data_IF_366889059487
#
_entry.id   IF_366889059487
#
_cell.length_a   1.000
_cell.length_b   1.000
_cell.length_c   1.000
_cell.angle_alpha   90.00
_cell.angle_beta   90.00
_cell.angle_gamma   90.00
#
_symmetry.space_group_name_H-M   'P 1'
#
loop_
_entity.id
_entity.type
_entity.pdbx_description
1 polymer ?
#
# COMPACT_ATOMS: atom_id res chain seq x y z
N UNK A 1 9.16 15.18 8.98
CA UNK A 1 8.94 14.03 9.16
C UNK A 1 10.16 13.11 9.19
N UNK A 2 10.68 12.17 9.76
CA UNK A 2 11.57 11.20 9.17
C UNK A 2 11.05 10.49 8.51
N UNK A 3 12.18 9.93 7.56
CA UNK A 3 11.98 8.26 6.93
C UNK A 3 11.49 7.59 8.09
N UNK A 4 12.23 7.26 9.53
CA UNK A 4 12.97 6.66 10.34
C UNK A 4 11.53 6.25 11.09
N UNK A 5 10.38 7.58 11.20
CA UNK A 5 9.49 7.84 11.85
C UNK A 5 8.70 6.37 11.00
N UNK A 6 8.22 6.49 9.89
CA UNK A 6 7.69 5.15 8.99
C UNK A 6 6.58 3.94 10.20
N UNK A 7 7.86 3.29 10.80
CA UNK A 7 7.27 2.02 11.16
C UNK A 7 7.06 2.71 12.61
N UNK A 8 7.33 3.83 13.15
CA UNK A 8 6.48 4.18 14.44
C UNK A 8 4.78 4.02 14.34
N UNK A 9 4.91 5.13 13.29
CA UNK A 9 3.10 5.39 13.05
C UNK A 9 2.70 4.46 12.43
N UNK A 10 3.24 3.53 11.82
CA UNK A 10 2.53 2.18 11.36
C UNK A 10 2.20 1.57 12.60
N UNK A 11 3.04 1.05 13.83
CA UNK A 11 2.70 0.09 14.26
C UNK A 11 2.10 0.76 15.76
N UNK A 12 2.49 2.29 15.44
CA UNK A 12 1.41 2.92 16.86
C UNK A 12 -0.30 3.34 16.58
N UNK A 13 -0.56 4.44 17.28
CA UNK A 13 -1.89 4.39 17.04
C UNK A 13 -2.31 6.29 17.81
N UNK A 14 -1.34 6.50 16.87
CA UNK A 14 -1.24 8.47 16.99
C UNK A 14 -1.78 8.58 15.70
N UNK A 15 -3.47 8.88 15.78
CA UNK A 15 -4.21 9.27 14.40
C UNK A 15 -3.21 10.96 13.95
N UNK A 16 -2.77 11.38 14.67
CA UNK A 16 -2.78 13.12 13.79
C UNK A 16 -0.94 12.90 13.15
N UNK A 17 -0.37 12.02 13.73
CA UNK A 17 1.01 11.25 13.16
C UNK A 17 0.74 10.50 11.93
N UNK A 18 -0.33 9.91 11.62
CA UNK A 18 -0.71 9.27 10.65
C UNK A 18 -1.33 9.67 9.64
N UNK A 19 -2.14 10.91 9.78
CA UNK A 19 -2.94 12.21 9.02
C UNK A 19 -1.06 12.68 8.22
N UNK A 20 -0.22 13.28 9.37
CA UNK A 20 0.35 14.51 8.27
C UNK A 20 1.25 13.16 8.05
N UNK A 21 1.76 11.77 8.14
CA UNK A 21 2.49 11.24 6.89
C UNK A 21 1.44 11.04 5.67
N UNK A 22 0.32 11.46 5.82
CA UNK A 22 -0.37 11.20 4.63
C UNK A 22 -0.31 12.05 3.81
N UNK A 23 -0.80 13.29 4.40
CA UNK A 23 -0.20 14.37 3.87
C UNK A 23 0.73 14.52 3.35
N UNK A 24 2.30 14.38 3.85
CA UNK A 24 3.57 14.44 3.39
C UNK A 24 3.85 13.43 2.15
N UNK A 25 3.22 12.28 1.84
CA UNK A 25 2.91 11.02 1.03
C UNK A 25 2.45 11.70 -0.23
N UNK A 26 0.77 12.39 0.32
CA UNK A 26 0.38 12.29 -0.92
C UNK A 26 0.91 13.96 -1.42
N UNK A 27 1.55 14.81 -1.17
CA UNK A 27 2.23 15.98 -1.55
C UNK A 27 3.42 15.42 -2.68
N UNK A 28 3.70 14.21 -2.85
CA UNK A 28 4.77 13.81 -3.44
C UNK A 28 3.98 13.34 -4.90
N UNK A 29 2.98 13.67 -5.12
CA UNK A 29 2.66 13.51 -6.39
C UNK A 29 2.09 11.68 -6.45
N UNK A 30 1.82 11.45 -7.61
CA UNK A 30 1.18 9.85 -7.96
C UNK A 30 1.62 8.66 -7.53
N UNK A 31 3.17 9.26 -6.96
CA UNK A 31 3.77 7.90 -6.19
C UNK A 31 3.13 7.86 -4.72
N UNK A 32 3.41 8.97 -4.01
CA UNK A 32 3.07 9.04 -2.96
C UNK A 32 1.08 9.28 -2.65
N UNK A 33 0.44 9.16 -3.86
CA UNK A 33 -1.01 8.84 -3.54
C UNK A 33 -1.07 7.11 -3.45
N UNK A 34 -0.35 6.50 -4.38
CA UNK A 34 -0.05 5.14 -4.23
C UNK A 34 0.34 4.45 -2.33
N UNK A 35 1.48 5.63 -2.45
CA UNK A 35 1.64 5.05 -0.87
C UNK A 35 1.05 5.14 0.22
N UNK A 36 0.36 6.30 0.12
CA UNK A 36 -0.97 6.47 1.17
C UNK A 36 -1.86 5.48 0.95
N UNK A 37 -2.13 4.84 0.21
CA UNK A 37 -3.36 4.08 0.35
C UNK A 37 -2.65 2.45 0.36
N UNK A 38 -1.55 2.30 -0.03
CA UNK A 38 -0.68 0.87 0.37
C UNK A 38 -0.37 0.69 2.07
N UNK A 39 -0.21 1.91 2.67
CA UNK A 39 0.07 1.95 3.62
C UNK A 39 -1.39 2.04 4.55
N UNK A 40 -2.33 2.54 4.42
CA UNK A 40 -3.50 2.40 4.85
C UNK A 40 -4.19 1.00 4.58
N UNK A 41 -4.00 0.62 3.99
CA UNK A 41 -4.50 -1.17 2.77
C UNK A 41 -3.94 -2.45 4.23
N UNK A 42 -2.68 -1.88 4.28
CA UNK A 42 -1.46 -2.73 5.03
C UNK A 42 -2.11 -2.45 6.86
N UNK A 43 -1.93 -0.92 7.09
CA UNK A 43 -2.28 -1.08 8.80
C UNK A 43 -3.79 -1.47 8.81
N UNK A 44 -4.62 -0.92 8.02
CA UNK A 44 -6.39 -2.00 8.37
C UNK A 44 -6.28 -3.56 8.36
N UNK A 45 -5.42 -3.76 7.33
CA UNK A 45 -5.71 -5.30 6.91
C UNK A 45 -4.47 -5.97 8.35
N UNK A 46 -3.71 -5.69 9.10
CA UNK A 46 -3.19 -6.08 9.76
C UNK A 46 -3.79 -5.99 11.59
N UNK A 47 -4.69 -4.70 11.45
CA UNK A 47 -5.46 -4.62 12.62
C UNK A 47 -6.76 -5.27 12.51
N UNK A 48 -7.46 -5.94 10.91
CA UNK A 48 -8.60 -7.07 10.67
C UNK A 48 -8.05 -8.12 11.55
N UNK A 49 -6.76 -8.74 11.34
CA UNK A 49 -6.42 -9.91 11.89
C UNK A 49 -6.24 -9.80 13.02
N UNK A 50 -5.66 -8.89 14.03
CA UNK A 50 -5.55 -8.65 15.24
C UNK A 50 -7.04 -8.96 15.88
N UNK A 51 -8.33 -8.51 15.43
CA UNK A 51 -9.36 -7.83 15.90
C UNK A 51 -10.51 -9.58 15.73
N UNK A 52 -9.56 -10.30 14.63
CA UNK A 52 -10.31 -11.76 14.34
C UNK A 52 -10.10 -12.45 15.41
N UNK A 53 -9.29 -12.16 16.22
CA UNK A 53 -8.97 -12.93 17.73
C UNK A 53 -9.72 -13.42 18.74
N UNK A 54 -10.44 -12.04 18.93
CA UNK A 54 -11.24 -11.59 19.54
C UNK A 54 -11.15 -11.41 21.40
N UNK A 55 -10.89 -10.72 21.55
CA UNK A 55 -10.56 -10.62 22.93
C UNK A 55 -11.54 -10.70 23.90
N UNK A 56 -11.68 -11.34 24.96
CA UNK A 56 -12.78 -11.63 25.93
C UNK A 56 -13.45 -10.50 26.40
N UNK A 57 -14.30 -10.28 26.43
CA UNK A 57 -15.18 -8.77 27.03
C UNK A 57 -15.39 -7.89 26.29
N UNK A 58 -14.42 -7.51 25.13
CA UNK A 58 -14.45 -6.38 24.16
C UNK A 58 -15.57 -6.89 22.96
N UNK A 59 -16.91 -6.01 22.59
CA UNK A 59 -17.61 -5.98 21.81
C UNK A 59 -16.83 -6.19 20.38
N UNK A 60 -18.17 -6.91 19.61
CA UNK A 60 -17.36 -7.43 18.34
C UNK A 60 -16.73 -6.29 17.26
N UNK A 61 -15.65 -5.46 17.22
CA UNK A 61 -15.04 -4.58 16.50
C UNK A 61 -14.30 -5.60 15.16
N UNK A 62 -14.87 -6.61 14.99
CA UNK A 62 -14.45 -7.50 13.73
C UNK A 62 -14.95 -7.01 12.36
N UNK A 63 -16.28 -6.89 12.52
CA UNK A 63 -17.24 -6.43 11.69
C UNK A 63 -16.27 -5.02 10.80
N UNK A 64 -16.71 -4.10 11.67
CA UNK A 64 -15.91 -2.75 11.49
C UNK A 64 -14.23 -2.50 11.40
N UNK A 65 -13.68 -3.56 11.33
CA UNK A 65 -12.22 -3.79 11.24
C UNK A 65 -11.82 -4.52 9.49
N UNK A 66 -12.99 -4.90 9.73
CA UNK A 66 -13.37 -5.62 7.56
C UNK A 66 -13.33 -4.60 7.03
N UNK A 67 -14.54 -3.32 7.46
CA UNK A 67 -15.36 -2.99 6.34
C UNK A 67 -14.23 -1.98 6.77
N UNK A 68 -13.21 -1.36 7.65
CA UNK A 68 -11.83 -0.32 7.03
C UNK A 68 -10.72 -1.11 6.12
N UNK A 69 -10.98 -2.22 5.98
CA UNK A 69 -9.99 -3.39 5.16
C UNK A 69 -10.52 -3.15 3.78
N UNK A 70 -11.81 -3.36 3.32
CA UNK A 70 -12.48 -3.43 2.50
C UNK A 70 -12.69 -2.08 2.03
N UNK A 71 -12.81 -1.07 2.39
CA UNK A 71 -12.78 0.73 2.43
C UNK A 71 -11.43 0.72 1.37
N UNK A 72 -10.19 0.20 2.82
CA UNK A 72 -8.95 0.53 2.27
C UNK A 72 -8.23 0.30 1.02
N UNK A 73 -9.10 -1.10 0.59
CA UNK A 73 -7.90 -1.82 -0.78
C UNK A 73 -9.12 -1.27 -1.56
N UNK A 74 -10.23 -0.89 -1.83
CA UNK A 74 -11.03 -0.26 -2.92
C UNK A 74 -10.29 1.08 -3.23
N UNK A 75 -10.16 2.14 -2.59
CA UNK A 75 -8.94 3.34 -2.62
C UNK A 75 -7.90 2.91 -3.29
N UNK A 76 -7.08 1.55 -2.77
CA UNK A 76 -5.84 1.43 -3.18
C UNK A 76 -6.26 0.94 -4.33
N UNK A 77 -6.80 0.28 -5.28
CA UNK A 77 -7.62 0.01 -6.44
C UNK A 77 -7.68 0.86 -7.44
N UNK A 78 -8.62 1.99 -6.59
CA UNK A 78 -8.67 3.25 -7.45
C UNK A 78 -7.55 3.89 -7.86
N UNK A 79 -6.62 4.15 -6.51
CA UNK A 79 -5.16 4.98 -6.94
C UNK A 79 -4.17 4.27 -7.64
N UNK A 80 -4.28 2.65 -7.62
CA UNK A 80 -3.69 1.92 -8.48
C UNK A 80 -3.97 2.06 -10.10
N UNK A 81 -5.12 2.29 -10.36
CA UNK A 81 -5.88 2.53 -11.36
C UNK A 81 -5.66 3.99 -12.28
N UNK A 82 -5.65 4.79 -11.31
CA UNK A 82 -4.83 5.95 -11.99
C UNK A 82 -4.08 6.63 -12.37
N UNK A 83 -2.42 5.70 -11.50
CA UNK A 83 -1.43 5.89 -11.45
C UNK A 83 -0.48 4.94 -11.50
N UNK A 84 -0.60 3.75 -11.91
CA UNK A 84 -0.02 2.47 -11.74
C UNK A 84 1.34 2.79 -12.84
N UNK A 85 0.66 3.24 -13.88
CA UNK A 85 1.18 3.14 -14.92
C UNK A 85 1.75 4.22 -15.47
N UNK A 86 1.73 5.14 -14.72
CA UNK A 86 2.80 6.31 -14.73
C UNK A 86 3.79 6.01 -13.62
N UNK A 87 3.74 5.48 -12.61
CA UNK A 87 4.74 5.58 -11.63
C UNK A 87 5.49 3.92 -12.25
N UNK A 88 5.23 3.19 -13.13
CA UNK A 88 5.27 1.63 -13.67
C UNK A 88 5.13 0.59 -12.78
N UNK A 89 4.02 1.15 -11.81
CA UNK A 89 3.65 -0.19 -11.04
C UNK A 89 2.96 -1.38 -11.93
N UNK A 90 3.36 -2.68 -11.51
CA UNK A 90 2.79 -3.84 -11.98
C UNK A 90 1.75 -4.36 -11.05
N UNK A 91 -0.11 -4.27 -11.40
CA UNK A 91 -0.63 -5.11 -9.88
C UNK A 91 -1.48 -5.29 -10.99
N UNK A 92 -2.31 -5.88 -10.03
CA UNK A 92 -3.86 -6.72 -10.36
C UNK A 92 -4.09 -7.70 -9.40
N UNK A 93 -5.57 -8.24 -9.95
CA UNK A 93 -6.34 -9.13 -8.94
C UNK A 93 -6.07 -10.88 -9.55
N UNK A 94 -5.60 -11.79 -8.51
CA UNK A 94 -5.47 -12.88 -8.56
C UNK A 94 -6.91 -13.61 -7.59
N UNK A 95 -6.82 -14.97 -8.08
CA UNK A 95 -7.66 -15.89 -7.09
C UNK A 95 -6.25 -17.27 -6.03
N UNK A 96 -6.86 -16.67 -5.29
CA UNK A 96 -6.10 -17.73 -4.35
C UNK A 96 -7.21 -19.32 -3.79
N UNK A 97 -6.99 -20.03 -4.80
CA UNK A 97 -8.27 -21.06 -4.56
C UNK A 97 -7.84 -22.06 -3.11
N UNK A 98 -7.08 -22.07 -2.42
CA UNK A 98 -6.99 -22.46 -1.17
C UNK A 98 -7.46 -21.55 0.10
N UNK A 99 -8.56 -20.09 -0.03
CA UNK A 99 -8.85 -19.49 0.28
C UNK A 99 -10.37 -19.21 -0.17
N UNK A 100 -11.28 -20.07 0.24
CA UNK A 100 -12.52 -20.34 -0.13
C UNK A 100 -13.65 -18.90 0.78
N UNK A 101 -13.60 -17.91 1.62
CA UNK A 101 -13.79 -16.56 1.85
C UNK A 101 -13.21 -15.60 1.65
N UNK A 102 -12.03 -15.60 1.29
CA UNK A 102 -11.05 -14.10 0.91
C UNK A 102 -10.05 -14.65 -0.16
N UNK A 103 -10.81 -14.81 -0.99
CA UNK A 103 -10.20 -15.68 -2.21
C UNK A 103 -9.59 -15.26 -3.34
N UNK A 104 -9.82 -13.41 -3.29
CA UNK A 104 -9.71 -12.45 -4.11
C UNK A 104 -8.40 -11.81 -3.65
N UNK A 105 -6.93 -11.86 -4.46
CA UNK A 105 -5.80 -11.49 -3.87
C UNK A 105 -5.44 -10.19 -5.13
N UNK A 106 -5.16 -9.17 -4.37
CA UNK A 106 -4.46 -7.92 -5.01
C UNK A 106 -3.09 -8.10 -4.82
N UNK A 107 -2.61 -7.99 -6.24
CA UNK A 107 -0.92 -8.03 -6.03
C UNK A 107 -0.45 -6.42 -6.55
N UNK A 108 0.43 -6.23 -6.11
CA UNK A 108 1.21 -4.80 -6.27
C UNK A 108 3.04 -5.42 -6.74
N UNK A 109 3.70 -4.77 -7.17
CA UNK A 109 4.67 -5.01 -7.53
C UNK A 109 5.96 -3.70 -7.30
N UNK A 110 6.36 -3.62 -5.95
CA UNK A 110 7.35 -2.77 -5.55
C UNK A 110 8.67 -3.02 -6.07
N UNK A 111 9.36 -2.03 -5.86
CA UNK A 111 10.99 -2.03 -6.40
C UNK A 111 11.23 -2.70 -4.91
N UNK A 112 10.65 -2.50 -4.24
CA UNK A 112 10.96 -3.68 -2.73
C UNK A 112 10.62 -5.07 -2.83
N UNK A 113 9.59 -5.35 -3.33
CA UNK A 113 9.41 -6.73 -3.96
C UNK A 113 7.75 -6.62 -4.14
N UNK A 114 7.59 -8.16 -4.10
CA UNK A 114 6.09 -8.18 -4.34
C UNK A 114 5.28 -8.15 -2.94
N UNK A 115 3.98 -7.53 -3.46
CA UNK A 115 3.02 -7.18 -1.82
C UNK A 115 1.53 -7.76 -2.16
N UNK A 116 1.03 -8.20 -1.62
CA UNK A 116 -0.49 -8.85 -1.75
C UNK A 116 -1.57 -8.59 -0.64
N UNK A 117 -2.74 -8.80 -0.94
CA UNK A 117 -3.59 -8.74 0.08
C UNK A 117 -4.68 -9.31 -0.10
N UNK A 118 -5.25 -10.32 0.92
CA UNK A 118 -6.43 -11.25 0.63
C UNK A 118 -7.66 -9.88 0.76
N UNK A 119 -8.74 -10.19 -0.06
CA UNK A 119 -10.14 -9.62 -0.18
C UNK A 119 -11.37 -10.76 -0.36
N UNK A 120 -12.19 -10.54 0.41
CA UNK A 120 -13.75 -11.31 0.40
C UNK A 120 -14.45 -10.47 -0.97
N UNK A 121 -13.76 -9.72 -1.17
CA UNK A 121 -14.40 -9.36 -2.81
C UNK A 121 -13.59 -8.82 -3.88
N UNK A 122 -13.88 -8.73 -4.93
CA UNK A 122 -12.93 -8.04 -5.76
C UNK A 122 -13.27 -6.59 -6.37
N UNK A 123 -12.30 -5.54 -5.98
CA UNK A 123 -12.87 -4.54 -6.46
C UNK A 123 -12.06 -4.20 -8.33
N UNK A 124 -12.20 -3.28 -8.89
CA UNK A 124 -12.14 -2.40 -10.15
C UNK A 124 -10.51 -2.91 -10.30
N UNK A 125 -10.22 -3.22 -11.45
CA UNK A 125 -8.82 -3.31 -12.01
C UNK A 125 -8.82 -4.60 -12.88
N UNK A 126 -7.18 -4.58 -13.56
CA UNK A 126 -7.00 -5.54 -13.96
C UNK A 126 -6.89 -6.69 -13.45
N UNK A 127 -6.81 -8.23 -14.08
CA UNK A 127 -6.42 -9.56 -13.62
C UNK A 127 -4.71 -9.07 -13.66
N UNK A 128 -4.02 -9.91 -12.31
CA UNK A 128 -2.59 -10.11 -12.23
C UNK A 128 -1.76 -10.54 -13.22
N UNK A 129 -1.15 -9.91 -13.94
CA UNK A 129 -0.25 -10.56 -15.24
C UNK A 129 0.50 -11.57 -14.86
N UNK A 130 1.23 -11.33 -13.36
CA UNK A 130 2.39 -12.27 -13.28
C UNK A 130 1.74 -13.34 -11.64
N UNK A 131 3.01 -13.85 -11.18
CA UNK A 131 2.78 -15.24 -10.31
C UNK A 131 2.97 -14.78 -8.29
N UNK A 132 2.33 -14.95 -7.75
CA UNK A 132 2.75 -15.03 -6.56
C UNK A 132 3.94 -15.56 -6.34
N UNK A 133 5.22 -14.55 -5.81
CA UNK A 133 6.21 -14.78 -5.25
C UNK A 133 6.73 -15.96 -4.43
N UNK A 134 6.12 -16.26 -3.69
CA UNK A 134 5.97 -17.28 -2.69
C UNK A 134 6.34 -17.05 -1.66
N UNK A 135 6.76 -15.28 -1.12
CA UNK A 135 6.99 -14.81 -0.27
C UNK A 135 5.77 -14.79 1.03
N UNK A 136 6.02 -15.19 2.31
CA UNK A 136 4.76 -14.68 3.18
C UNK A 136 4.92 -14.43 4.19
N UNK A 137 4.46 -13.04 4.44
CA UNK A 137 4.35 -11.88 5.86
C UNK A 137 5.52 -11.04 5.14
N UNK A 138 5.99 -10.92 3.98
CA UNK A 138 6.61 -10.27 3.56
C UNK A 138 6.25 -8.37 3.23
N UNK A 139 4.79 -8.12 3.21
CA UNK A 139 4.07 -6.81 2.60
C UNK A 139 4.40 -6.14 3.35
N UNK A 140 4.49 -6.05 5.13
CA UNK A 140 4.55 -4.83 5.92
C UNK A 140 5.99 -4.40 5.76
N UNK A 141 7.43 -5.43 5.62
CA UNK A 141 8.32 -4.85 5.61
C UNK A 141 8.60 -4.45 4.07
N UNK A 142 8.10 -4.68 3.00
CA UNK A 142 8.56 -4.30 1.82
C UNK A 142 7.73 -3.11 1.26
N UNK A 143 6.29 -2.75 2.03
CA UNK A 143 6.03 -1.50 2.26
C UNK A 143 6.38 -0.44 2.90
N UNK A 144 6.83 -0.69 4.35
CA UNK A 144 7.24 0.54 4.94
C UNK A 144 8.88 1.21 4.17
N UNK A 145 9.80 -0.15 3.61
CA UNK A 145 10.28 0.24 2.82
C UNK A 145 10.47 1.05 1.67
N UNK A 146 9.76 1.00 1.05
CA UNK A 146 8.96 1.76 -0.56
C UNK A 146 9.06 2.79 0.20
N UNK A 147 7.71 3.08 1.31
CA UNK A 147 7.20 4.61 1.73
C UNK A 147 8.63 5.48 2.55
N UNK A 148 9.43 5.03 3.09
CA UNK A 148 10.64 5.26 3.38
C UNK A 148 11.69 5.70 2.47
N UNK A 149 11.92 5.44 1.10
CA UNK A 149 12.36 5.36 0.06
C UNK A 149 11.84 6.51 -0.67
N UNK A 150 10.47 6.62 -1.28
CA UNK A 150 9.51 7.55 -1.45
C UNK A 150 9.86 8.77 -0.73
N UNK A 151 10.13 8.87 0.61
CA UNK A 151 9.78 9.78 1.83
C UNK A 151 11.72 10.71 1.39
N UNK A 152 12.37 9.60 1.12
CA UNK A 152 13.83 10.32 1.08
C UNK A 152 14.17 10.75 -0.10
N UNK A 153 13.55 10.30 -1.60
CA UNK A 153 14.00 10.58 -2.69
C UNK A 153 13.08 12.34 -2.93
N UNK A 154 11.74 12.28 -2.48
CA UNK A 154 10.90 13.07 -2.21
C UNK A 154 11.08 14.51 -1.77
N UNK A 155 12.23 14.00 -0.50
CA UNK A 155 12.77 14.99 -0.19
C UNK A 155 14.07 15.51 -0.77
N UNK A 156 14.92 15.19 -1.61
CA UNK A 156 15.81 15.43 -2.50
C UNK A 156 15.72 15.79 -3.92
N UNK A 157 14.96 16.89 -3.96
CA UNK A 157 14.38 17.85 -5.07
C UNK A 157 15.71 18.43 -5.35
N UNK A 158 16.75 17.79 -5.12
CA UNK A 158 17.35 18.65 -6.47
C UNK A 158 16.98 18.78 -7.60
N UNK A 159 16.91 19.96 -8.69
CA UNK A 159 16.60 20.39 -9.21
C UNK A 159 17.11 19.87 -10.79
N UNK A 160 16.27 18.69 -11.50
CA UNK A 160 17.07 17.79 -12.32
C UNK A 160 17.02 19.00 -13.66
N UNK A 161 18.51 19.25 -13.50
CA UNK A 161 18.78 20.32 -14.83
C UNK A 161 18.62 19.27 -15.91
N UNK A 162 17.38 20.26 -16.98
CA UNK A 162 17.19 19.56 -18.19
C UNK A 162 18.50 19.41 -18.99
N UNK A 163 18.92 18.51 -19.15
CA UNK A 163 20.06 18.04 -20.39
C UNK A 163 18.85 18.48 -21.42
N UNK A 164 19.58 19.22 -21.95
CA UNK A 164 19.02 20.06 -23.36
C UNK A 164 20.68 19.22 -24.08
N UNK A 165 19.60 18.22 -24.82
CA UNK A 165 20.50 17.71 -26.15
C UNK A 165 20.03 18.83 -27.44
N UNK A 166 20.99 20.07 -27.67
CA UNK A 166 21.82 20.60 -28.25
C UNK A 166 22.91 20.09 -28.46
N UNK A 167 22.67 20.35 -30.25
CA UNK A 167 24.00 20.25 -30.75
C UNK A 167 24.73 18.56 -30.94
N UNK A 168 24.17 17.95 -32.43
CA UNK A 168 24.95 17.62 -33.32
C UNK A 168 24.27 18.54 -34.55
N UNK A 169 24.31 19.20 -35.29
CA UNK A 169 25.48 19.45 -36.16
C UNK A 169 24.82 18.72 -37.73
#
# INVERSE_FOLDING_TARGET
>A
MSPDDVYAIYEGSNGEATKALYAHLAALGAQGAIAVELFRAQKASARAKAYRGGGRGRGSYRSMAYDRKSWALNNLAVALSCSAAEVGIVWGWGVDAKEPVHRHVLYVELSTGQVSFHSGERYAGPDYPGEWDGVRDASIGRILSWVRRILAEGGSAAPQALVQSELRA
#
